data_IF_843264838797
#
_entry.id   IF_843264838797
#
_cell.length_a   1.000
_cell.length_b   1.000
_cell.length_c   1.000
_cell.angle_alpha   90.00
_cell.angle_beta   90.00
_cell.angle_gamma   90.00
#
_symmetry.space_group_name_H-M   'P 1'
#
loop_
_entity.id
_entity.type
_entity.pdbx_description
1 polymer ?
#
# COMPACT_ATOMS: atom_id res chain seq x y z
N UNK A 1 -4.51 3.52 16.28
CA UNK A 1 -4.67 2.71 15.87
C UNK A 1 -4.64 1.59 15.98
N UNK A 2 -5.22 0.19 16.01
CA UNK A 2 -4.62 -1.45 16.10
C UNK A 2 -4.54 -1.58 14.86
N UNK A 3 -3.40 -3.06 14.88
CA UNK A 3 -3.30 -3.59 13.74
C UNK A 3 -4.39 -4.78 13.48
N UNK A 4 -5.22 -4.13 11.79
CA UNK A 4 -6.06 -5.70 11.88
C UNK A 4 -5.03 -6.66 11.34
N UNK A 5 -5.11 -7.99 11.57
CA UNK A 5 -4.46 -9.14 11.29
C UNK A 5 -5.36 -9.78 10.11
N UNK A 6 -5.09 -10.08 8.72
CA UNK A 6 -5.35 -10.53 8.22
C UNK A 6 -6.33 -12.03 8.34
N UNK A 7 -5.56 -12.92 9.01
CA UNK A 7 -6.56 -14.03 9.13
C UNK A 7 -7.49 -13.63 10.23
N UNK A 8 -7.79 -12.31 10.54
CA UNK A 8 -8.88 -12.31 12.18
C UNK A 8 -9.98 -11.52 10.68
N UNK A 9 -9.83 -11.94 10.10
CA UNK A 9 -10.54 -11.07 8.34
C UNK A 9 -11.44 -11.88 7.70
N UNK A 10 -12.84 -10.92 7.57
CA UNK A 10 -14.36 -11.70 6.20
C UNK A 10 -14.42 -10.64 5.74
N UNK A 11 -15.40 -11.39 4.37
CA UNK A 11 -15.15 -9.67 3.33
C UNK A 11 -14.74 -9.58 2.75
N UNK A 12 -15.03 -8.07 2.82
CA UNK A 12 -14.41 -7.15 2.13
C UNK A 12 -13.15 -6.81 2.69
N UNK A 13 -12.87 -6.87 3.74
CA UNK A 13 -11.31 -7.22 4.07
C UNK A 13 -10.40 -8.09 4.25
N UNK A 14 -10.91 -9.01 3.93
CA UNK A 14 -10.95 -10.71 3.55
C UNK A 14 -9.64 -10.10 2.31
N UNK A 15 -10.41 -9.67 1.51
CA UNK A 15 -10.56 -9.43 -0.59
C UNK A 15 -9.64 -8.51 -0.37
N UNK A 16 -9.42 -7.42 0.45
CA UNK A 16 -8.67 -6.20 0.02
C UNK A 16 -6.98 -7.08 0.86
N UNK A 17 -7.11 -8.03 1.59
CA UNK A 17 -5.91 -8.43 2.19
C UNK A 17 -5.26 -9.23 0.98
N UNK A 18 -5.70 -10.12 0.17
CA UNK A 18 -5.51 -11.23 -0.51
C UNK A 18 -5.28 -10.07 -1.90
N UNK A 19 -5.90 -8.94 -2.25
CA UNK A 19 -5.40 -7.69 -3.24
C UNK A 19 -3.64 -7.75 -2.93
N UNK A 20 -4.17 -7.25 -1.51
CA UNK A 20 -2.46 -6.22 -0.71
C UNK A 20 -1.33 -7.25 -0.87
N UNK A 21 -1.55 -8.91 -0.74
CA UNK A 21 -0.73 -10.07 -1.21
C UNK A 21 -0.06 -10.41 -2.45
N UNK A 22 -1.09 -9.83 -3.71
CA UNK A 22 -1.09 -10.17 -5.08
C UNK A 22 -0.23 -8.97 -5.06
N UNK A 23 -0.54 -7.88 -4.79
CA UNK A 23 0.68 -6.52 -5.39
C UNK A 23 1.92 -5.91 -4.74
N UNK A 24 1.81 -6.50 -3.67
CA UNK A 24 3.05 -6.43 -2.57
C UNK A 24 3.62 -7.49 -2.23
N UNK A 25 3.31 -8.76 -2.62
CA UNK A 25 4.49 -10.10 -1.90
C UNK A 25 4.11 -10.13 -0.53
N UNK A 26 3.90 -9.57 0.36
CA UNK A 26 3.70 -9.11 1.88
C UNK A 26 2.33 -8.10 1.91
N UNK A 27 1.92 -8.39 3.29
CA UNK A 27 1.46 -7.28 4.09
C UNK A 27 1.72 -6.41 4.98
N UNK A 28 1.95 -5.31 4.65
CA UNK A 28 2.80 -4.36 5.14
C UNK A 28 1.68 -3.78 6.43
N UNK A 29 2.21 -2.86 8.12
CA UNK A 29 1.64 -2.61 8.83
C UNK A 29 1.06 -1.42 8.17
N UNK A 30 1.14 -0.68 7.31
CA UNK A 30 0.26 0.58 6.71
C UNK A 30 -0.87 -0.02 5.81
N UNK A 31 -0.98 -1.32 5.43
CA UNK A 31 -2.00 -1.67 5.21
C UNK A 31 -3.40 -2.53 5.56
N UNK A 32 -2.01 -2.82 7.48
CA UNK A 32 -3.06 -3.60 8.13
C UNK A 32 -3.65 -2.30 8.71
N UNK A 33 -3.17 -1.03 9.03
CA UNK A 33 -4.02 0.04 9.66
C UNK A 33 -5.37 0.17 8.68
N UNK A 34 -4.42 1.14 7.34
CA UNK A 34 -5.87 1.63 5.95
C UNK A 34 -6.82 -0.04 6.24
N UNK A 35 -6.90 -0.89 6.44
CA UNK A 35 -7.92 -1.92 6.16
C UNK A 35 -9.09 -1.70 7.52
N UNK A 36 -8.79 -0.52 8.17
CA UNK A 36 -10.29 0.01 8.78
C UNK A 36 -10.85 0.98 7.87
N UNK A 37 -10.51 1.14 6.91
CA UNK A 37 -11.37 2.03 5.68
C UNK A 37 -11.54 1.15 4.53
N UNK A 38 -11.41 0.10 4.41
CA UNK A 38 -11.86 -1.09 3.19
C UNK A 38 -12.40 -0.35 1.85
N UNK A 39 -13.06 0.21 1.36
CA UNK A 39 -13.52 1.06 0.78
C UNK A 39 -12.88 1.43 0.40
N UNK A 40 -12.21 2.95 0.68
CA UNK A 40 -11.37 3.64 -0.04
C UNK A 40 -9.71 3.13 -0.06
N UNK A 41 -9.77 1.78 0.47
CA UNK A 41 -7.82 1.63 0.88
C UNK A 41 -7.88 0.49 -0.88
N UNK A 42 -9.24 -0.25 -1.20
CA UNK A 42 -9.79 -1.07 -2.34
C UNK A 42 -9.60 -0.14 -3.38
N UNK A 43 -9.82 1.29 -3.93
CA UNK A 43 -9.28 2.41 -4.29
C UNK A 43 -7.80 2.48 -4.28
N UNK A 44 -7.27 2.58 -3.28
CA UNK A 44 -6.37 3.24 -3.44
C UNK A 44 -4.90 2.31 -3.56
N UNK A 45 -5.00 1.23 -3.24
CA UNK A 45 -4.47 0.03 -3.49
C UNK A 45 -3.52 0.00 -5.46
N UNK A 46 -4.65 -0.32 -5.84
CA UNK A 46 -4.34 -0.05 -7.48
C UNK A 46 -3.89 1.16 -7.96
N UNK A 47 -4.27 2.72 -7.71
CA UNK A 47 -3.53 3.66 -7.78
C UNK A 47 -2.43 3.62 -7.45
N UNK A 48 -1.68 3.64 -5.99
CA UNK A 48 -0.21 3.48 -5.68
C UNK A 48 0.18 2.62 -6.21
N UNK A 49 -0.28 1.13 -6.60
CA UNK A 49 0.66 0.42 -7.24
C UNK A 49 1.00 0.92 -8.59
N UNK A 50 0.24 1.21 -9.67
CA UNK A 50 0.18 2.01 -10.87
C UNK A 50 1.42 3.22 -10.71
N UNK A 51 1.00 4.00 -10.04
CA UNK A 51 2.30 5.09 -9.50
C UNK A 51 3.47 4.29 -9.08
N UNK A 52 3.75 3.75 -8.42
CA UNK A 52 4.78 3.55 -7.96
C UNK A 52 5.42 2.26 -8.50
N UNK A 53 4.93 0.88 -9.24
CA UNK A 53 5.62 0.60 -9.97
C UNK A 53 5.89 0.38 -10.92
N UNK A 54 6.85 0.13 -12.10
CA UNK A 54 7.39 -0.18 -13.20
C UNK A 54 6.20 -1.21 -13.97
N UNK A 55 6.14 -0.31 -15.61
CA UNK A 55 5.00 -1.61 -16.49
C UNK A 55 3.70 -0.81 -16.41
N UNK A 56 3.53 0.36 -15.39
CA UNK A 56 2.03 0.52 -15.31
C UNK A 56 2.08 1.84 -16.14
N UNK A 57 2.78 2.28 -17.15
CA UNK A 57 2.21 3.21 -17.67
C UNK A 57 3.59 4.81 -17.82
N UNK A 58 4.14 4.43 -15.79
CA UNK A 58 4.77 5.69 -15.29
C UNK A 58 6.40 5.48 -16.29
N UNK A 59 6.23 6.95 -16.71
CA UNK A 59 7.90 7.06 -17.35
C UNK A 59 9.52 6.71 -16.42
N UNK A 60 8.97 7.09 -15.27
CA UNK A 60 10.57 6.40 -14.10
C UNK A 60 10.18 5.27 -14.21
N UNK A 61 12.03 5.12 -13.29
CA UNK A 61 12.38 3.91 -13.17
C UNK A 61 11.60 3.89 -11.15
N UNK A 62 11.22 2.68 -11.08
CA UNK A 62 11.23 2.11 -9.78
C UNK A 62 12.03 2.97 -8.46
N UNK A 63 13.09 3.16 -8.94
CA UNK A 63 14.19 3.83 -8.24
C UNK A 63 14.43 4.38 -8.16
N UNK A 64 13.84 5.62 -8.85
CA UNK A 64 13.96 7.17 -8.78
C UNK A 64 12.62 7.65 -8.01
N UNK A 65 11.63 7.02 -8.49
CA UNK A 65 10.23 6.93 -7.47
C UNK A 65 10.44 6.92 -5.95
N UNK A 66 11.25 5.67 -5.57
CA UNK A 66 10.92 5.15 -4.19
C UNK A 66 12.30 6.19 -3.76
N UNK A 67 13.27 7.05 -4.18
CA UNK A 67 14.15 7.70 -3.93
C UNK A 67 13.40 9.31 -3.16
N UNK A 68 12.46 9.60 -4.30
CA UNK A 68 11.18 10.25 -4.14
C UNK A 68 10.58 10.34 -2.93
N UNK A 69 9.42 9.17 -2.43
CA UNK A 69 9.53 8.76 -1.79
C UNK A 69 10.04 9.02 -0.44
N UNK A 70 11.18 8.49 -0.46
CA UNK A 70 12.17 8.43 0.94
C UNK A 70 12.52 9.80 1.28
N UNK A 71 12.82 11.00 0.36
CA UNK A 71 13.57 12.21 0.50
C UNK A 71 12.03 13.26 0.81
N UNK A 72 10.79 13.05 0.49
CA UNK A 72 9.45 13.69 1.30
C UNK A 72 9.03 13.02 2.34
N UNK A 73 9.49 11.51 2.37
CA UNK A 73 9.03 11.37 4.08
C UNK A 73 9.58 11.63 5.18
N UNK A 74 11.20 11.46 4.66
CA UNK A 74 12.30 12.48 5.71
C UNK A 74 11.51 14.30 5.58
N UNK A 75 12.50 14.66 4.74
CA UNK A 75 11.12 15.90 4.80
C UNK A 75 9.99 16.08 5.79
N UNK A 76 9.54 15.46 5.57
CA UNK A 76 8.00 15.31 6.16
C UNK A 76 8.11 15.01 8.11
N UNK A 77 8.97 14.06 8.34
CA UNK A 77 9.73 13.49 9.37
C UNK A 77 8.29 12.32 9.82
N UNK A 78 8.15 11.91 8.35
CA UNK A 78 7.64 10.24 8.58
C UNK A 78 8.44 8.78 8.87
N UNK A 79 8.12 8.48 10.45
CA UNK A 79 9.00 7.23 10.67
C UNK A 79 8.58 6.15 10.78
N UNK A 80 7.98 5.71 9.69
CA UNK A 80 7.42 4.31 9.45
C UNK A 80 8.07 3.23 9.43
#
# INVERSE_FOLDING_TARGET
MSLIEPENTTGIMSLYFKAVEKFLNRVPNSRKISAHTPMVTMLMLPFSATLQREGAGGLLSNKIKEIAIIKTSHLNGCAY
#
